data_IF_188632580771
#
_entry.id   IF_188632580771
#
_cell.length_a   1.000
_cell.length_b   1.000
_cell.length_c   1.000
_cell.angle_alpha   90.00
_cell.angle_beta   90.00
_cell.angle_gamma   90.00
#
_symmetry.space_group_name_H-M   'P 1'
#
loop_
_entity.id
_entity.type
_entity.pdbx_description
1 polymer ?
#
# COMPACT_ATOMS: atom_id res chain seq x y z
N UNK A 1 -24.68 -22.14 45.92
CA UNK A 1 -23.45 -22.49 46.65
C UNK A 1 -22.27 -21.19 46.98
N UNK A 2 -22.00 -21.62 48.21
CA UNK A 2 -21.32 -20.10 48.71
C UNK A 2 -20.13 -20.08 47.88
N UNK A 3 -20.14 -19.06 47.52
CA UNK A 3 -18.84 -18.58 46.79
C UNK A 3 -17.71 -17.76 47.99
N UNK A 4 -16.62 -17.80 48.02
CA UNK A 4 -15.62 -17.11 48.74
C UNK A 4 -15.04 -16.09 47.91
N UNK A 5 -15.50 -14.86 48.67
CA UNK A 5 -14.71 -13.41 48.40
C UNK A 5 -13.08 -13.69 48.72
N UNK A 6 -12.41 -13.71 47.33
CA UNK A 6 -10.76 -13.17 47.87
C UNK A 6 -10.73 -12.03 48.14
N UNK A 7 -9.88 -12.00 49.41
CA UNK A 7 -9.61 -10.90 49.79
C UNK A 7 -8.89 -9.65 48.58
N UNK A 8 -8.29 -10.25 47.77
CA UNK A 8 -7.48 -9.03 46.91
C UNK A 8 -8.71 -8.26 46.53
N UNK A 9 -9.98 -9.03 46.54
CA UNK A 9 -11.33 -8.12 45.99
C UNK A 9 -11.30 -7.05 46.66
N UNK A 10 -10.90 -6.63 47.92
CA UNK A 10 -11.33 -5.15 49.00
C UNK A 10 -9.93 -4.63 48.53
N UNK A 11 -8.90 -4.99 48.15
CA UNK A 11 -7.61 -4.15 47.85
C UNK A 11 -7.54 -3.35 46.98
N UNK A 12 -7.11 -2.18 46.97
CA UNK A 12 -7.40 -0.99 45.79
C UNK A 12 -5.81 -0.40 45.27
N UNK A 13 -5.25 -1.71 46.04
CA UNK A 13 -4.06 -1.45 44.66
C UNK A 13 -3.75 -1.91 43.68
N UNK A 14 -5.19 -2.90 42.69
CA UNK A 14 -5.41 -2.61 41.39
C UNK A 14 -6.14 -1.80 41.17
N UNK A 15 -6.24 -1.36 39.59
CA UNK A 15 -6.49 -0.05 38.77
C UNK A 15 -8.35 -0.74 38.82
N UNK A 16 -8.80 -1.69 38.95
CA UNK A 16 -9.83 -2.59 38.43
C UNK A 16 -10.57 -2.56 39.58
N UNK A 17 -10.02 -2.52 40.71
CA UNK A 17 -10.61 -2.73 41.84
C UNK A 17 -10.76 -0.82 43.03
N UNK A 18 -9.95 -0.26 42.47
CA UNK A 18 -9.90 1.28 42.43
C UNK A 18 -10.58 1.51 41.82
N UNK A 19 -11.29 1.78 40.45
CA UNK A 19 -12.42 2.04 39.75
C UNK A 19 -13.64 0.78 40.50
N UNK A 20 -13.96 0.05 40.79
CA UNK A 20 -14.86 -0.72 41.36
C UNK A 20 -15.27 -0.33 42.34
N UNK A 21 -14.62 -0.11 43.37
CA UNK A 21 -15.00 0.49 45.25
C UNK A 21 -14.88 2.01 45.30
N UNK A 22 -13.46 2.53 44.86
CA UNK A 22 -13.98 4.15 44.62
C UNK A 22 -14.67 4.60 43.71
N UNK A 23 -14.30 4.93 42.82
CA UNK A 23 -14.67 5.98 41.22
C UNK A 23 -16.32 5.53 41.04
N UNK A 24 -16.80 4.32 40.89
CA UNK A 24 -17.88 4.13 40.22
C UNK A 24 -18.91 4.21 41.24
N UNK A 25 -18.63 4.19 42.70
CA UNK A 25 -19.62 4.18 43.77
C UNK A 25 -19.51 5.74 44.27
N UNK A 26 -18.56 6.48 43.74
CA UNK A 26 -18.47 8.22 44.04
C UNK A 26 -19.36 8.84 42.80
N UNK A 27 -19.34 8.32 41.57
CA UNK A 27 -19.68 8.65 40.49
C UNK A 27 -21.17 8.57 40.69
N UNK A 28 -21.77 7.69 41.38
CA UNK A 28 -23.31 7.14 41.14
C UNK A 28 -23.89 8.06 42.16
N UNK A 29 -22.91 8.42 43.69
CA UNK A 29 -23.50 8.91 44.23
C UNK A 29 -23.71 10.77 44.54
N UNK A 30 -22.27 11.00 43.90
CA UNK A 30 -22.03 12.53 43.86
C UNK A 30 -22.28 13.44 42.36
N UNK A 31 -22.22 12.44 41.55
CA UNK A 31 -22.48 12.91 40.13
C UNK A 31 -23.61 12.49 39.15
N UNK A 32 -24.40 11.27 39.04
CA UNK A 32 -25.48 10.87 38.67
C UNK A 32 -25.64 9.24 39.20
N UNK A 33 -26.63 8.77 39.76
CA UNK A 33 -27.30 8.23 40.16
C UNK A 33 -27.41 6.92 38.92
N UNK A 34 -27.44 7.41 37.96
CA UNK A 34 -27.68 6.24 36.63
C UNK A 34 -26.29 5.88 36.13
N UNK A 35 -25.34 6.16 37.00
CA UNK A 35 -24.04 6.39 35.82
C UNK A 35 -23.80 5.01 35.32
N UNK A 36 -23.53 3.92 36.64
CA UNK A 36 -23.90 2.28 35.98
C UNK A 36 -24.71 1.88 34.34
N UNK A 37 -25.75 2.31 34.33
CA UNK A 37 -26.32 2.25 33.16
C UNK A 37 -26.08 3.32 32.14
N UNK A 38 -25.99 4.28 32.32
CA UNK A 38 -25.40 5.60 31.38
C UNK A 38 -24.51 4.38 30.67
N UNK A 39 -23.21 4.52 31.25
CA UNK A 39 -22.21 3.46 30.68
C UNK A 39 -22.29 2.19 30.20
N UNK A 40 -23.53 1.67 30.62
CA UNK A 40 -23.34 0.41 29.96
C UNK A 40 -23.80 0.85 28.76
N UNK A 41 -24.99 1.66 28.88
CA UNK A 41 -25.86 1.64 27.34
C UNK A 41 -24.76 2.19 26.46
N UNK A 42 -23.91 3.25 26.51
CA UNK A 42 -22.67 4.16 25.88
C UNK A 42 -22.14 2.67 25.37
N UNK A 43 -21.85 1.41 26.06
CA UNK A 43 -20.90 0.56 25.75
C UNK A 43 -21.59 -0.57 25.23
N UNK A 44 -22.53 -0.55 24.85
CA UNK A 44 -23.46 -1.21 24.32
C UNK A 44 -23.94 -0.57 22.84
N UNK A 45 -24.43 0.64 22.49
CA UNK A 45 -24.23 1.69 21.58
C UNK A 45 -22.52 1.71 20.78
N UNK A 46 -22.07 1.75 21.73
CA UNK A 46 -20.28 1.73 20.78
C UNK A 46 -20.23 0.38 20.12
N UNK A 47 -20.64 -0.55 20.77
CA UNK A 47 -20.13 -1.75 20.53
C UNK A 47 -20.59 -2.51 19.15
N UNK A 48 -22.07 -1.87 19.28
CA UNK A 48 -22.93 -2.18 17.72
C UNK A 48 -22.10 -1.14 16.47
N UNK A 49 -22.09 0.10 17.04
CA UNK A 49 -21.73 0.78 15.49
C UNK A 49 -19.61 0.58 15.71
N UNK A 50 -18.97 0.05 16.34
CA UNK A 50 -18.35 -0.95 16.36
C UNK A 50 -18.27 -1.89 15.31
N UNK A 51 -19.03 -3.03 15.52
CA UNK A 51 -19.68 -4.12 14.67
C UNK A 51 -19.71 -3.94 13.43
N UNK A 52 -20.78 -2.87 13.32
CA UNK A 52 -21.40 -2.25 11.97
C UNK A 52 -20.03 -1.80 11.24
N UNK A 53 -19.07 -0.80 11.59
CA UNK A 53 -17.63 -0.77 10.84
C UNK A 53 -17.09 -1.95 10.87
N UNK A 54 -16.61 -3.01 11.69
CA UNK A 54 -16.04 -3.75 11.51
C UNK A 54 -16.56 -4.88 10.22
N UNK A 55 -18.17 -5.14 9.98
CA UNK A 55 -18.77 -5.62 8.83
C UNK A 55 -18.38 -5.31 7.48
N UNK A 56 -18.47 -3.56 7.46
CA UNK A 56 -18.30 -2.57 5.97
C UNK A 56 -16.88 -3.04 6.03
N UNK A 57 -15.71 -2.63 6.68
CA UNK A 57 -14.38 -2.89 6.55
C UNK A 57 -14.00 -4.47 6.21
N UNK A 58 -14.96 -5.52 6.27
CA UNK A 58 -14.49 -7.15 6.23
C UNK A 58 -14.89 -6.72 4.71
N UNK A 59 -15.96 -6.33 4.63
CA UNK A 59 -16.19 -6.53 2.78
C UNK A 59 -15.17 -5.62 2.31
N UNK A 60 -15.10 -4.67 2.57
CA UNK A 60 -14.28 -3.80 1.89
C UNK A 60 -12.53 -4.31 1.40
N UNK A 61 -11.95 -5.27 2.90
CA UNK A 61 -11.04 -6.08 2.84
C UNK A 61 -10.83 -6.54 1.80
N UNK A 62 -11.83 -7.91 1.74
CA UNK A 62 -11.50 -8.67 0.96
C UNK A 62 -11.78 -8.59 -0.62
N UNK A 63 -12.55 -6.98 -0.74
CA UNK A 63 -11.82 -6.92 -2.59
C UNK A 63 -10.75 -6.12 -2.98
N UNK A 64 -10.55 -5.35 -1.89
CA UNK A 64 -9.19 -4.33 -1.91
C UNK A 64 -8.00 -4.87 -1.55
N UNK A 65 -7.63 -5.81 -0.45
CA UNK A 65 -6.51 -6.59 -0.16
C UNK A 65 -6.45 -7.89 -0.53
N UNK A 66 -4.95 -8.42 -1.13
CA UNK A 66 -4.35 -9.11 -1.40
C UNK A 66 -3.08 -9.33 -0.55
N UNK A 67 -3.29 -10.89 -0.04
CA UNK A 67 -2.34 -11.13 1.01
C UNK A 67 -1.26 -12.17 0.78
N UNK A 68 -0.19 -12.16 0.81
CA UNK A 68 0.63 -13.51 0.32
C UNK A 68 2.19 -12.75 1.17
N UNK A 69 3.41 -12.88 0.47
CA UNK A 69 4.47 -12.43 1.21
C UNK A 69 4.76 -11.14 2.04
N UNK A 70 4.29 -10.17 0.81
CA UNK A 70 3.24 -9.00 1.58
C UNK A 70 1.59 -8.86 1.28
N UNK A 71 1.04 -7.72 1.92
CA UNK A 71 0.35 -7.38 1.82
C UNK A 71 -0.25 -6.11 0.61
N UNK A 72 -0.91 -6.67 0.01
CA UNK A 72 -0.79 -5.60 -1.02
C UNK A 72 -2.56 -4.59 -1.26
N UNK A 73 -2.65 -3.55 -1.02
CA UNK A 73 -3.77 -2.64 -1.03
C UNK A 73 -4.05 -2.43 -2.13
N UNK A 74 -4.67 -3.21 -3.53
CA UNK A 74 -5.62 -2.45 -4.62
C UNK A 74 -5.98 -0.95 -4.70
N UNK A 75 -5.86 -0.22 -4.96
CA UNK A 75 -6.25 0.86 -5.23
C UNK A 75 -6.99 1.16 -6.32
N UNK A 76 -7.82 0.11 -7.06
CA UNK A 76 -8.47 -0.11 -8.35
C UNK A 76 -9.33 1.39 -7.95
N UNK A 77 -8.90 2.20 -9.49
CA UNK A 77 -9.66 3.49 -9.73
C UNK A 77 -9.44 4.71 -8.32
N UNK A 78 -10.99 4.95 -8.23
CA UNK A 78 -11.34 5.95 -6.64
C UNK A 78 -12.04 5.07 -5.88
N UNK A 79 -11.93 3.77 -5.61
CA UNK A 79 -13.06 3.09 -5.13
C UNK A 79 -12.32 2.78 -3.69
N UNK A 80 -11.52 2.78 -3.47
CA UNK A 80 -10.73 2.56 -2.54
C UNK A 80 -10.40 3.44 -1.88
N UNK A 81 -10.00 4.38 -2.65
CA UNK A 81 -9.38 6.50 -1.75
C UNK A 81 -11.14 6.95 -1.51
N UNK A 82 -12.02 6.40 -2.38
CA UNK A 82 -13.42 6.77 -2.15
C UNK A 82 -13.95 6.43 -0.76
N UNK A 83 -13.46 5.24 0.15
CA UNK A 83 -14.42 4.82 1.10
C UNK A 83 -14.45 5.40 2.30
N UNK A 84 -15.31 5.81 3.04
CA UNK A 84 -15.64 6.51 4.25
C UNK A 84 -13.67 6.25 5.28
N UNK A 85 -13.30 7.15 5.20
CA UNK A 85 -12.29 7.47 6.18
C UNK A 85 -12.12 6.52 7.06
N UNK A 86 -13.03 5.80 8.15
CA UNK A 86 -13.64 5.03 9.00
C UNK A 86 -12.95 3.75 8.41
N UNK A 87 -13.65 3.34 7.83
CA UNK A 87 -13.66 1.99 7.05
C UNK A 87 -12.02 1.77 6.42
N UNK A 88 -11.54 2.85 5.71
CA UNK A 88 -10.65 2.69 4.56
C UNK A 88 -9.59 2.73 6.31
N UNK A 89 -9.23 3.51 7.02
CA UNK A 89 -8.50 2.98 8.24
C UNK A 89 -8.57 1.97 8.69
N UNK A 90 -9.76 1.43 9.05
CA UNK A 90 -9.57 0.44 9.47
C UNK A 90 -9.76 -1.09 8.93
N UNK A 91 -9.42 -0.73 7.19
CA UNK A 91 -8.92 -2.07 6.43
C UNK A 91 -7.57 -1.62 6.41
N UNK A 92 -6.97 -0.59 6.80
CA UNK A 92 -5.17 -0.33 6.75
C UNK A 92 -4.67 -1.28 7.73
N UNK A 93 -5.70 -0.87 8.98
CA UNK A 93 -5.17 -1.55 10.19
C UNK A 93 -5.49 -3.01 10.17
N UNK A 94 -6.13 -3.86 9.53
CA UNK A 94 -6.50 -5.17 9.33
C UNK A 94 -5.24 -5.79 8.62
N UNK A 95 -5.06 -4.76 6.83
CA UNK A 95 -3.93 -5.17 6.51
C UNK A 95 -2.00 -5.22 7.04
N UNK A 96 -1.98 -4.26 8.21
CA UNK A 96 -0.74 -4.39 8.55
C UNK A 96 -0.74 -5.18 9.91
N UNK A 97 -1.96 -5.74 10.79
CA UNK A 97 -2.25 -6.97 11.02
C UNK A 97 -2.02 -8.02 10.77
N UNK A 98 -2.43 -8.36 9.60
CA UNK A 98 -2.14 -9.59 8.85
C UNK A 98 -0.54 -9.90 8.88
N UNK A 99 0.78 -9.01 8.36
CA UNK A 99 1.74 -9.29 8.83
C UNK A 99 2.36 -9.15 10.04
N UNK A 100 1.92 -9.01 11.27
CA UNK A 100 2.62 -8.84 12.20
C UNK A 100 2.11 -9.87 13.13
N UNK A 101 0.85 -10.09 13.07
CA UNK A 101 0.22 -11.52 13.90
C UNK A 101 -0.14 -10.79 15.38
N UNK A 102 -0.08 -9.55 15.43
CA UNK A 102 -0.53 -8.79 16.51
C UNK A 102 -0.53 -7.61 16.73
N UNK A 103 -2.04 -7.14 17.43
CA UNK A 103 -2.63 -6.06 17.38
C UNK A 103 -1.56 -4.53 18.40
N UNK A 104 -0.58 -5.13 19.13
CA UNK A 104 0.40 -4.65 20.22
C UNK A 104 1.39 -3.49 18.99
N UNK A 105 0.95 -2.31 19.32
CA UNK A 105 1.62 -1.21 18.50
C UNK A 105 1.26 -0.72 17.28
N UNK A 106 0.49 -1.37 17.03
CA UNK A 106 0.00 -1.00 15.76
C UNK A 106 -1.11 0.65 15.71
N UNK A 107 -0.44 1.74 15.80
CA UNK A 107 -1.37 2.80 16.45
C UNK A 107 -1.40 4.13 15.39
N UNK A 108 -2.04 4.72 15.66
CA UNK A 108 -3.14 5.31 14.68
C UNK A 108 -1.95 6.10 13.50
N UNK A 109 -1.22 6.38 14.45
CA UNK A 109 0.14 7.27 13.74
C UNK A 109 0.51 6.37 11.91
N UNK A 110 0.38 5.42 12.47
CA UNK A 110 1.11 4.35 11.06
C UNK A 110 0.15 3.85 10.59
N UNK A 111 -1.39 3.62 10.73
CA UNK A 111 -2.34 3.37 10.20
C UNK A 111 -2.70 4.81 9.01
N UNK A 112 -2.56 6.37 9.85
CA UNK A 112 -2.40 7.30 9.25
C UNK A 112 -1.48 7.39 7.68
N UNK A 113 -0.53 7.38 8.19
CA UNK A 113 1.09 7.45 7.45
C UNK A 113 0.89 6.41 6.40
N UNK A 114 -0.05 5.26 6.52
CA UNK A 114 -0.75 4.15 4.96
C UNK A 114 -1.56 5.07 4.19
N UNK A 115 -2.50 5.62 5.17
CA UNK A 115 -3.49 6.57 4.09
C UNK A 115 -3.28 7.51 3.29
N UNK A 116 -2.60 8.42 4.34
CA UNK A 116 -1.60 9.72 3.52
C UNK A 116 -1.03 9.55 2.13
N UNK A 117 -0.55 7.99 2.00
CA UNK A 117 0.08 7.45 0.72
C UNK A 117 -0.59 7.59 -0.68
N UNK A 118 -1.82 7.01 -0.16
CA UNK A 118 -3.36 7.05 -1.23
C UNK A 118 -2.68 8.71 -2.15
N UNK A 119 -2.61 9.51 -1.31
CA UNK A 119 -2.96 11.18 -2.29
C UNK A 119 -1.13 11.38 -2.54
N UNK A 120 -0.38 10.40 -2.24
CA UNK A 120 1.31 10.90 -2.54
C UNK A 120 1.61 10.80 -3.80
N UNK A 121 2.62 11.03 -4.24
CA UNK A 121 3.20 10.15 -5.76
C UNK A 121 3.55 8.70 -5.47
N UNK A 122 3.66 7.66 -6.89
CA UNK A 122 4.24 6.61 -7.01
C UNK A 122 5.48 6.90 -6.32
N UNK A 123 6.37 5.72 -5.85
CA UNK A 123 7.18 5.48 -5.29
C UNK A 123 7.52 6.11 -3.55
N UNK A 124 6.62 7.01 -2.91
CA UNK A 124 6.41 7.30 -1.91
C UNK A 124 6.31 6.42 -1.11
N UNK A 125 6.92 6.39 0.21
CA UNK A 125 7.28 4.93 0.96
C UNK A 125 6.56 5.62 2.73
N UNK A 126 6.24 4.80 3.56
CA UNK A 126 6.12 5.12 5.06
C UNK A 126 6.27 4.32 5.88
N UNK A 127 7.02 4.63 7.18
CA UNK A 127 7.36 3.45 8.27
C UNK A 127 6.43 3.35 8.68
N UNK A 128 6.90 1.99 9.17
CA UNK A 128 5.44 1.49 10.19
C UNK A 128 5.83 0.54 11.28
N UNK A 129 5.07 -0.33 11.83
CA UNK A 129 6.19 -0.64 13.25
C UNK A 129 6.41 -2.17 12.78
N UNK A 130 7.31 -2.65 13.22
CA UNK A 130 7.98 -4.19 13.07
C UNK A 130 8.81 -4.19 12.13
N UNK A 131 9.19 -3.24 11.64
CA UNK A 131 10.50 -3.12 10.77
C UNK A 131 9.32 -3.07 9.33
N UNK A 132 8.04 -3.02 9.24
CA UNK A 132 7.43 -2.85 7.74
C UNK A 132 7.52 -1.43 7.11
N UNK A 133 7.34 -1.34 6.32
CA UNK A 133 7.40 -0.34 5.46
C UNK A 133 6.21 -0.37 4.28
N UNK A 134 5.30 0.81 4.02
CA UNK A 134 4.55 0.47 3.18
C UNK A 134 4.89 1.45 2.00
N UNK A 135 4.65 0.89 0.85
CA UNK A 135 4.94 1.93 -0.85
C UNK A 135 3.73 2.35 -1.46
N UNK A 136 4.05 3.23 -2.11
CA UNK A 136 2.88 3.13 -2.75
C UNK A 136 3.36 2.83 -4.41
N UNK A 137 2.43 2.23 -5.35
CA UNK A 137 2.65 1.81 -6.55
C UNK A 137 2.05 2.56 -7.20
N UNK A 138 1.76 2.15 -8.35
CA UNK A 138 0.48 2.97 -9.20
C UNK A 138 -0.66 2.60 -8.86
N UNK A 139 -0.81 1.69 -8.98
CA UNK A 139 -2.62 0.96 -8.71
C UNK A 139 -2.84 0.86 -7.88
N UNK A 140 -1.88 0.67 -6.70
CA UNK A 140 -2.15 0.06 -5.33
C UNK A 140 -0.70 0.47 -3.97
N UNK A 141 -0.81 -0.19 -2.93
CA UNK A 141 0.48 0.14 -1.89
C UNK A 141 0.78 -1.71 -1.52
N UNK A 142 1.72 -1.23 -1.51
CA UNK A 142 2.59 -2.49 -0.67
C UNK A 142 3.32 -2.38 0.39
N UNK A 143 2.50 -3.05 1.50
CA UNK A 143 2.91 -3.14 2.59
C UNK A 143 3.96 -4.32 2.83
N UNK A 144 5.14 -4.32 3.39
CA UNK A 144 6.08 -5.37 3.38
C UNK A 144 6.86 -5.18 4.43
N UNK A 145 7.78 -6.10 4.71
CA UNK A 145 9.16 -5.96 5.70
C UNK A 145 10.02 -5.30 5.45
N UNK A 146 10.82 -4.29 6.25
CA UNK A 146 12.25 -3.59 5.55
C UNK A 146 13.05 -4.91 5.14
N UNK A 147 13.62 -5.34 4.06
CA UNK A 147 14.41 -6.11 4.43
C UNK A 147 15.79 -5.18 4.54
N UNK A 148 16.58 -5.41 5.11
CA UNK A 148 17.72 -4.82 5.45
C UNK A 148 18.99 -4.75 4.40
N UNK A 149 18.35 -5.48 3.62
CA UNK A 149 19.40 -5.52 2.34
C UNK A 149 18.79 -6.27 1.16
N UNK A 150 18.07 -5.62 0.81
CA UNK A 150 17.54 -5.97 -0.50
C UNK A 150 17.15 -4.32 -1.08
N UNK A 151 18.37 -3.54 -2.04
CA UNK A 151 18.26 -3.05 -3.17
C UNK A 151 18.14 -4.62 -4.19
N UNK A 152 16.78 -4.25 -4.73
CA UNK A 152 16.53 -5.52 -5.84
C UNK A 152 18.08 -5.47 -6.82
N UNK A 153 19.00 -6.55 -6.73
CA UNK A 153 19.90 -6.41 -7.99
C UNK A 153 19.30 -6.47 -8.53
N UNK A 154 18.47 -5.57 -9.75
CA UNK A 154 18.10 -5.42 -10.99
C UNK A 154 19.35 -5.71 -11.54
N UNK A 155 19.77 -6.80 -12.40
CA UNK A 155 20.76 -7.46 -13.13
C UNK A 155 21.07 -6.19 -14.19
N UNK A 156 22.22 -5.49 -13.56
CA UNK A 156 22.34 -4.33 -14.56
C UNK A 156 22.72 -3.77 -16.03
N UNK A 157 22.37 -4.73 -16.46
CA UNK A 157 23.24 -5.64 -17.60
C UNK A 157 22.00 -5.21 -18.86
N UNK A 158 20.35 -4.79 -18.70
CA UNK A 158 19.31 -5.12 -19.99
C UNK A 158 19.84 -3.79 -20.65
N UNK A 159 21.09 -3.52 -21.26
CA UNK A 159 20.79 -2.95 -22.74
C UNK A 159 20.49 -3.34 -23.97
N UNK A 160 19.37 -3.40 -24.63
CA UNK A 160 18.67 -3.66 -25.58
C UNK A 160 18.90 -2.32 -26.17
N UNK A 161 19.92 -2.39 -27.78
CA UNK A 161 19.07 -1.23 -28.43
C UNK A 161 18.98 -2.26 -29.76
N UNK A 162 17.61 -1.40 -29.81
CA UNK A 162 16.85 -1.98 -31.33
C UNK A 162 17.52 -1.73 -32.18
N UNK A 163 17.76 -2.98 -33.16
CA UNK A 163 18.75 -3.00 -34.33
C UNK A 163 18.15 -2.05 -35.57
N UNK A 164 18.69 -2.08 -36.92
CA UNK A 164 18.01 -1.59 -38.07
C UNK A 164 16.84 -2.53 -38.66
N UNK A 165 17.02 -4.15 -38.18
CA UNK A 165 16.33 -4.90 -38.82
C UNK A 165 15.18 -4.98 -37.90
N UNK A 166 15.18 -4.69 -36.53
CA UNK A 166 14.31 -4.48 -35.53
C UNK A 166 13.19 -3.25 -36.27
N UNK A 167 13.71 -2.71 -36.18
CA UNK A 167 12.96 -1.15 -36.85
C UNK A 167 12.21 -1.12 -38.03
N UNK A 168 12.86 -1.85 -38.69
CA UNK A 168 11.89 -2.10 -40.38
C UNK A 168 11.20 -3.24 -40.22
N UNK A 169 11.25 -4.13 -38.96
CA UNK A 169 9.87 -5.50 -38.69
C UNK A 169 8.77 -4.45 -38.26
N UNK A 170 9.62 -3.24 -37.14
CA UNK A 170 8.03 -2.12 -36.30
C UNK A 170 7.16 -1.53 -37.49
N UNK A 171 7.99 -1.01 -39.08
CA UNK A 171 7.49 -0.66 -39.33
C UNK A 171 6.64 -1.41 -40.43
N UNK A 172 6.70 -2.52 -40.39
CA UNK A 172 6.12 -3.27 -41.47
C UNK A 172 4.53 -3.70 -40.23
N UNK A 173 4.82 -3.23 -39.49
CA UNK A 173 3.78 -3.74 -38.17
C UNK A 173 3.51 -4.75 -37.42
N UNK A 174 4.57 -5.39 -37.18
CA UNK A 174 5.47 -6.49 -36.36
C UNK A 174 5.58 -5.73 -34.94
N UNK A 175 4.87 -6.85 -33.87
CA UNK A 175 5.32 -6.57 -32.71
C UNK A 175 6.98 -6.72 -32.45
N UNK A 176 7.58 -6.45 -31.55
CA UNK A 176 8.83 -6.85 -30.76
C UNK A 176 8.85 -7.61 -29.45
N UNK A 177 8.98 -8.46 -28.99
CA UNK A 177 9.20 -9.22 -27.57
C UNK A 177 10.34 -9.04 -27.40
N UNK A 178 10.54 -8.70 -25.89
CA UNK A 178 12.39 -8.94 -25.90
C UNK A 178 11.78 -9.38 -24.02
N UNK A 179 12.44 -10.34 -23.94
CA UNK A 179 11.83 -11.45 -22.93
C UNK A 179 13.21 -10.46 -21.74
N UNK A 180 13.08 -10.56 -20.58
CA UNK A 180 14.07 -10.26 -19.47
C UNK A 180 13.50 -11.12 -18.39
N UNK A 181 14.79 -11.72 -17.52
CA UNK A 181 14.95 -12.46 -16.39
C UNK A 181 15.21 -11.24 -15.17
N UNK A 182 13.68 -11.10 -14.14
CA UNK A 182 13.75 -10.17 -13.39
C UNK A 182 14.24 -11.09 -11.95
N UNK A 183 14.97 -11.18 -11.64
CA UNK A 183 15.13 -11.33 -10.15
C UNK A 183 14.55 -10.68 -9.15
N UNK A 184 13.39 -11.53 -8.30
CA UNK A 184 12.65 -10.61 -6.89
C UNK A 184 13.83 -11.94 -5.81
N UNK A 185 14.37 -11.02 -5.17
CA UNK A 185 14.46 -11.39 -3.89
C UNK A 185 13.25 -11.60 -2.63
N UNK A 186 12.73 -12.36 -2.61
CA UNK A 186 11.98 -12.83 -1.42
C UNK A 186 11.99 -13.21 -0.08
N UNK A 187 12.42 -12.92 0.84
CA UNK A 187 12.87 -13.40 2.42
C UNK A 187 13.99 -14.82 1.57
N UNK A 188 14.99 -13.99 1.28
CA UNK A 188 16.23 -15.14 1.48
C UNK A 188 16.00 -15.95 -0.02
N UNK A 189 14.98 -16.12 -0.69
CA UNK A 189 14.61 -17.02 -1.60
C UNK A 189 14.59 -15.95 -2.84
N UNK A 190 15.52 -16.12 -4.36
CA UNK A 190 15.77 -15.62 -5.44
C UNK A 190 14.86 -16.24 -6.26
N UNK A 191 13.32 -15.79 -6.51
CA UNK A 191 12.73 -15.78 -7.43
C UNK A 191 13.13 -15.33 -8.88
N UNK A 192 12.96 -15.87 -10.34
CA UNK A 192 13.37 -15.44 -11.38
C UNK A 192 12.05 -15.96 -12.06
N UNK A 193 11.31 -14.55 -12.41
CA UNK A 193 10.35 -13.83 -12.94
C UNK A 193 10.78 -13.50 -14.73
N UNK A 194 10.06 -14.20 -15.64
CA UNK A 194 10.33 -13.84 -17.11
C UNK A 194 9.11 -12.47 -16.52
N UNK A 195 10.13 -11.47 -17.37
CA UNK A 195 9.31 -10.08 -17.75
C UNK A 195 9.09 -9.90 -19.42
N UNK A 196 7.80 -9.93 -19.95
CA UNK A 196 8.06 -9.78 -21.59
C UNK A 196 7.96 -7.74 -21.87
N UNK A 197 8.82 -7.32 -22.59
CA UNK A 197 8.41 -5.70 -22.70
C UNK A 197 8.37 -5.86 -24.01
N UNK A 198 7.10 -5.57 -24.75
CA UNK A 198 6.60 -5.58 -25.91
C UNK A 198 6.65 -4.02 -26.57
N UNK A 199 7.29 -3.75 -27.81
CA UNK A 199 7.17 -2.65 -28.56
C UNK A 199 5.89 -2.98 -30.06
N UNK A 200 5.53 -2.03 -29.66
CA UNK A 200 4.30 -1.91 -30.95
C UNK A 200 4.36 -0.27 -31.73
N UNK A 201 4.50 -0.53 -32.94
CA UNK A 201 4.18 1.23 -33.82
C UNK A 201 3.05 1.59 -34.52
N UNK A 202 2.27 2.03 -34.18
CA UNK A 202 1.08 2.39 -34.34
C UNK A 202 1.06 3.41 -35.56
N UNK A 203 0.82 3.31 -36.86
CA UNK A 203 0.83 4.77 -38.17
C UNK A 203 -0.26 5.75 -37.77
N UNK A 204 -1.37 5.35 -36.80
CA UNK A 204 -2.39 6.39 -36.29
C UNK A 204 -2.57 6.28 -34.89
N UNK A 205 -1.71 7.25 -33.99
CA UNK A 205 -2.36 7.84 -32.84
C UNK A 205 -4.16 8.14 -32.66
N UNK A 206 -5.33 7.04 -32.93
CA UNK A 206 -6.61 7.48 -31.98
C UNK A 206 -6.01 6.98 -30.64
N UNK A 207 -6.28 7.74 -30.00
CA UNK A 207 -5.86 7.48 -28.45
C UNK A 207 -6.93 6.32 -28.31
N UNK A 208 -6.25 5.34 -28.18
CA UNK A 208 -6.54 3.66 -27.99
C UNK A 208 -6.73 3.84 -26.28
N UNK A 209 -8.15 4.29 -25.61
CA UNK A 209 -8.28 4.60 -24.19
C UNK A 209 -8.32 3.08 -23.94
N UNK A 210 -7.84 2.27 -24.20
CA UNK A 210 -7.45 0.70 -23.89
C UNK A 210 -6.25 0.44 -23.11
N UNK A 211 -5.27 1.11 -24.03
CA UNK A 211 -4.02 1.38 -23.19
C UNK A 211 -3.28 2.58 -22.43
N UNK A 212 -4.20 3.65 -22.84
CA UNK A 212 -3.35 4.80 -22.39
C UNK A 212 -4.45 4.86 -20.79
N UNK A 213 -4.87 4.05 -20.51
CA UNK A 213 -5.04 3.28 -18.68
C UNK A 213 -4.46 2.52 -18.08
N UNK A 214 -3.46 1.60 -18.70
CA UNK A 214 -2.62 0.60 -18.03
C UNK A 214 -1.72 1.24 -17.65
N UNK A 215 -1.26 1.29 -16.56
CA UNK A 215 0.31 1.61 -15.67
C UNK A 215 1.27 0.95 -16.26
N UNK A 216 1.45 -0.14 -17.29
CA UNK A 216 2.46 -1.36 -18.02
C UNK A 216 2.79 -0.76 -19.39
N UNK A 217 1.79 0.14 -19.49
CA UNK A 217 1.39 0.67 -21.25
C UNK A 217 2.29 2.17 -21.28
N UNK A 218 3.21 2.68 -21.88
CA UNK A 218 3.30 4.39 -22.17
C UNK A 218 3.56 3.98 -24.07
N UNK A 219 3.02 5.25 -24.05
CA UNK A 219 3.21 5.61 -25.35
C UNK A 219 4.02 6.71 -25.83
N UNK A 220 4.75 6.68 -26.86
CA UNK A 220 5.71 8.05 -27.46
C UNK A 220 5.57 8.62 -28.68
N UNK A 221 5.76 9.66 -29.26
CA UNK A 221 5.81 9.93 -30.27
C UNK A 221 6.67 9.73 -30.86
N UNK A 222 6.47 8.82 -31.96
CA UNK A 222 8.04 7.90 -32.34
C UNK A 222 8.87 9.59 -33.49
N UNK A 223 8.13 10.27 -34.09
CA UNK A 223 8.56 11.20 -34.70
C UNK A 223 9.29 12.15 -34.18
N UNK A 224 9.23 12.29 -32.81
CA UNK A 224 10.05 13.59 -32.03
C UNK A 224 11.57 12.69 -31.41
N UNK A 225 11.42 11.57 -31.61
CA UNK A 225 12.43 10.46 -31.21
C UNK A 225 13.70 10.60 -31.94
N UNK A 226 14.75 11.11 -31.27
CA UNK A 226 16.29 11.80 -31.80
C UNK A 226 17.28 10.61 -31.82
N UNK A 227 17.75 10.12 -32.40
CA UNK A 227 19.08 8.81 -32.17
C UNK A 227 18.65 7.57 -32.11
N UNK A 228 19.39 6.68 -31.56
CA UNK A 228 18.75 5.25 -31.39
C UNK A 228 18.13 4.89 -30.29
N UNK A 229 16.88 3.80 -30.36
CA UNK A 229 16.02 3.57 -29.67
C UNK A 229 16.59 2.35 -28.61
N UNK A 230 16.58 2.88 -26.95
CA UNK A 230 17.30 1.76 -26.38
C UNK A 230 16.24 1.65 -25.31
N UNK A 231 16.28 0.12 -24.85
CA UNK A 231 15.58 -0.45 -23.29
C UNK A 231 16.74 -0.88 -22.75
N UNK A 232 17.04 -0.23 -21.09
CA UNK A 232 17.40 -0.39 -20.45
C UNK A 232 17.08 -0.23 -18.62
N UNK A 233 17.52 -0.76 -17.76
CA UNK A 233 17.24 -0.19 -16.57
C UNK A 233 17.95 1.36 -16.44
N UNK A 234 17.24 1.86 -15.67
CA UNK A 234 17.94 3.01 -14.84
C UNK A 234 19.19 2.92 -14.04
N UNK A 235 19.94 4.15 -14.57
CA UNK A 235 21.28 4.23 -13.90
C UNK A 235 21.12 5.39 -13.08
N UNK A 236 21.72 5.45 -11.82
CA UNK A 236 22.42 6.27 -10.87
C UNK A 236 22.32 8.13 -11.93
N UNK A 237 21.70 9.18 -11.81
CA UNK A 237 22.47 10.22 -12.66
C UNK A 237 21.49 10.41 -13.78
N UNK A 238 20.78 9.42 -14.35
CA UNK A 238 20.06 9.77 -15.27
C UNK A 238 19.10 11.02 -15.29
N UNK A 239 19.03 11.26 -16.71
CA UNK A 239 18.27 12.15 -16.42
C UNK A 239 17.19 12.46 -17.63
N UNK A 240 16.07 13.34 -17.85
CA UNK A 240 15.43 13.46 -18.91
C UNK A 240 15.13 14.81 -19.56
N UNK A 241 14.85 15.61 -20.40
CA UNK A 241 14.09 16.46 -20.68
C UNK A 241 12.89 17.03 -20.35
N UNK A 242 12.17 17.57 -19.82
CA UNK A 242 11.34 17.48 -18.92
C UNK A 242 10.13 18.64 -19.92
N UNK A 243 10.81 19.95 -20.52
CA UNK A 243 10.03 20.46 -21.22
C UNK A 243 10.80 20.76 -22.65
N UNK A 244 10.06 21.81 -23.72
CA UNK A 244 10.38 22.54 -24.62
C UNK A 244 11.71 23.10 -24.46
N UNK A 245 12.03 24.02 -23.38
CA UNK A 245 12.94 24.93 -23.33
C UNK A 245 14.42 23.83 -22.62
N UNK A 246 14.54 22.61 -22.90
CA UNK A 246 15.26 21.67 -22.52
C UNK A 246 15.72 21.78 -21.33
N UNK A 247 15.22 21.78 -20.33
CA UNK A 247 14.89 21.62 -18.91
C UNK A 247 15.45 20.39 -18.18
N UNK A 248 16.55 19.69 -18.26
CA UNK A 248 17.06 18.45 -17.87
C UNK A 248 16.75 18.33 -16.14
N UNK A 249 16.11 17.07 -15.60
CA UNK A 249 16.08 16.96 -14.49
C UNK A 249 16.27 15.16 -14.21
N UNK A 250 16.52 15.15 -12.89
CA UNK A 250 16.79 13.63 -12.27
C UNK A 250 15.88 12.85 -12.81
N UNK A 251 15.51 11.47 -13.21
CA UNK A 251 14.79 10.80 -13.64
C UNK A 251 13.99 10.21 -12.09
N UNK A 252 14.94 10.13 -11.26
CA UNK A 252 13.95 10.07 -9.95
C UNK A 252 12.89 10.74 -9.42
N UNK A 253 12.68 12.06 -10.54
CA UNK A 253 11.36 13.02 -9.72
C UNK A 253 10.81 13.13 -10.57
N UNK A 254 10.51 12.19 -11.82
CA UNK A 254 9.87 12.44 -12.78
C UNK A 254 8.60 11.22 -12.67
N UNK A 255 9.14 9.88 -12.02
CA UNK A 255 8.37 8.84 -12.43
C UNK A 255 8.15 8.55 -10.24
#
# INVERSE_FOLDING_TARGET
>A
QPYVTDATNLCNDYTRNSLRNVVIPYMTEKVNAHTVENIADAAEELQKNFDFIEAEANKAYDKHVYVGDAVVLRLYGEEFAGLHEVIRKRVIYKAVHALTQTAKDIYKVHVNAVDELIRKQVGSSADICYGLCAVKGYEDITIRRKNVASRTQVSSDLIHVLTPQELERLNSGENITIEENIYYNNDGMTELRKAHIVISLHSNYEKNRNYANSCYAKSFDYDKIQGKLCIRHRTDGDRIVVNRAGTWRKLKKEF
#
